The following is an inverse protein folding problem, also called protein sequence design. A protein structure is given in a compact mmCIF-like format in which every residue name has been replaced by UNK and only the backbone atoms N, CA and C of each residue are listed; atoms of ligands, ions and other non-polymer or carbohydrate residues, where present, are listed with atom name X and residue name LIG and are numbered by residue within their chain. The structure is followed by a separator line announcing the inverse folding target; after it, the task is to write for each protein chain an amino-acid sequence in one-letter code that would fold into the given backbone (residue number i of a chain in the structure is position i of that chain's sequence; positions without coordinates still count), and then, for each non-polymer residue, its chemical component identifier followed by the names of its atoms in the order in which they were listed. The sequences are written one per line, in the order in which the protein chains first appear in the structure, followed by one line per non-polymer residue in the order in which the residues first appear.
data_IF_711449773651
#
_entry.id   IF_711449773651
#
_cell.length_a   1.000
_cell.length_b   1.000
_cell.length_c   1.000
_cell.angle_alpha   90.00
_cell.angle_beta   90.00
_cell.angle_gamma   90.00
#
_symmetry.space_group_name_H-M   'P 1'
#
loop_
_entity.id
_entity.type
_entity.pdbx_description
1 polymer ?
#
# COMPACT_ATOMS: atom_id res chain seq x y z
N UNK A 1 44.02 -23.91 -16.37
CA UNK A 1 43.64 -22.66 -16.12
C UNK A 1 41.99 -22.43 -17.14
N UNK A 2 41.24 -22.81 -16.56
CA UNK A 2 39.48 -22.67 -17.07
C UNK A 2 39.38 -21.37 -15.70
N UNK A 3 38.94 -20.43 -16.33
CA UNK A 3 38.33 -18.92 -15.85
C UNK A 3 36.94 -19.20 -15.81
N UNK A 4 35.72 -19.92 -14.74
CA UNK A 4 34.37 -19.76 -14.94
C UNK A 4 34.13 -18.35 -14.43
N UNK A 5 33.41 -17.73 -16.03
CA UNK A 5 33.22 -16.41 -16.07
C UNK A 5 31.38 -16.78 -14.53
N UNK A 6 31.24 -15.93 -14.04
CA UNK A 6 30.63 -16.57 -12.86
C UNK A 6 29.18 -15.56 -13.59
N UNK A 7 27.98 -15.76 -14.14
CA UNK A 7 26.96 -15.48 -14.44
C UNK A 7 26.00 -14.61 -13.67
N UNK A 8 26.17 -13.39 -14.00
CA UNK A 8 25.33 -12.47 -12.87
C UNK A 8 24.11 -12.46 -13.19
N UNK A 9 23.44 -13.28 -12.38
CA UNK A 9 21.77 -13.23 -12.24
C UNK A 9 20.95 -12.32 -12.10
N UNK A 10 20.37 -11.69 -13.79
CA UNK A 10 19.70 -10.47 -13.47
C UNK A 10 18.76 -10.68 -12.91
N UNK A 11 18.63 -10.52 -11.89
CA UNK A 11 17.15 -10.11 -10.48
C UNK A 11 16.44 -9.01 -11.31
N UNK A 12 14.59 -9.71 -11.53
CA UNK A 12 13.73 -8.94 -12.11
C UNK A 12 13.52 -8.04 -11.96
N UNK A 13 13.57 -6.70 -12.35
CA UNK A 13 13.19 -5.48 -11.96
C UNK A 13 11.93 -5.17 -10.92
N UNK A 14 10.87 -5.95 -11.06
CA UNK A 14 9.61 -6.04 -10.07
C UNK A 14 10.14 -6.67 -8.87
N UNK A 15 11.04 -7.55 -8.64
CA UNK A 15 11.81 -8.03 -7.32
C UNK A 15 12.37 -7.03 -6.77
N UNK A 16 13.14 -5.79 -7.14
CA UNK A 16 14.09 -4.84 -6.83
C UNK A 16 12.77 -4.04 -6.35
N UNK A 17 12.03 -3.56 -6.63
CA UNK A 17 10.82 -2.67 -6.32
C UNK A 17 10.18 -3.10 -4.83
N UNK A 18 9.44 -4.39 -4.54
CA UNK A 18 9.20 -5.15 -3.78
C UNK A 18 10.07 -5.06 -2.96
N UNK A 19 11.22 -5.12 -2.77
CA UNK A 19 12.20 -4.91 -1.24
C UNK A 19 12.48 -3.81 -1.21
N UNK A 20 12.63 -2.54 -2.25
CA UNK A 20 12.74 -1.25 -1.22
C UNK A 20 11.25 -0.64 -1.01
N UNK A 21 10.05 -1.34 -1.63
CA UNK A 21 8.94 -1.23 -0.53
C UNK A 21 8.66 -1.82 0.39
N UNK A 22 9.27 -2.71 0.76
CA UNK A 22 9.37 -3.58 1.96
C UNK A 22 9.94 -2.85 3.06
N UNK A 23 11.08 -2.84 2.62
CA UNK A 23 12.45 -1.53 3.62
C UNK A 23 11.67 -0.29 3.83
N UNK A 24 11.06 0.32 3.01
CA UNK A 24 10.52 1.62 3.17
C UNK A 24 9.40 1.42 4.65
N UNK A 25 8.84 0.18 4.19
CA UNK A 25 7.46 0.03 5.58
C UNK A 25 8.59 -0.56 6.75
N UNK A 26 9.04 -1.40 7.11
CA UNK A 26 9.88 -1.53 8.01
C UNK A 26 10.78 -0.52 8.63
N UNK A 27 11.39 0.98 7.77
CA UNK A 27 12.11 1.72 8.27
C UNK A 27 11.07 2.71 9.28
N UNK A 28 9.62 2.86 8.51
CA UNK A 28 8.67 3.49 9.21
C UNK A 28 7.86 2.86 10.10
N UNK A 29 7.97 1.61 10.60
CA UNK A 29 7.71 0.52 11.50
C UNK A 29 8.52 0.82 12.41
N UNK A 30 9.89 0.74 12.15
CA UNK A 30 10.76 0.75 13.62
C UNK A 30 10.79 2.34 14.30
N UNK A 31 10.76 3.08 13.13
CA UNK A 31 10.76 4.67 13.33
C UNK A 31 9.78 4.69 14.46
N UNK A 32 8.32 4.88 13.78
CA UNK A 32 7.15 5.01 14.56
C UNK A 32 7.23 4.36 16.30
N UNK A 33 7.86 2.87 15.83
CA UNK A 33 7.84 2.72 17.34
C UNK A 33 8.70 3.17 18.48
N UNK A 34 10.35 3.93 17.85
CA UNK A 34 11.13 4.36 18.92
C UNK A 34 10.73 6.06 19.40
N UNK A 35 9.90 6.69 18.48
CA UNK A 35 9.54 8.08 18.31
C UNK A 35 8.29 8.24 18.14
N UNK A 36 7.71 9.07 19.38
CA UNK A 36 6.12 9.57 19.12
C UNK A 36 6.26 10.64 18.11
N UNK A 37 6.98 11.54 18.34
CA UNK A 37 6.83 12.76 17.45
C UNK A 37 6.87 12.64 16.23
N UNK A 38 8.13 11.69 15.80
CA UNK A 38 8.10 11.16 14.18
C UNK A 38 6.42 11.05 13.84
N UNK A 39 6.08 9.77 14.40
CA UNK A 39 4.76 8.88 14.20
C UNK A 39 3.61 9.83 14.04
N UNK A 40 3.56 11.39 14.93
CA UNK A 40 2.69 12.39 15.09
C UNK A 40 2.49 13.35 13.49
N UNK A 41 3.81 13.48 13.31
CA UNK A 41 3.91 14.23 12.05
C UNK A 41 3.64 13.28 10.77
N UNK A 42 3.74 11.94 10.60
CA UNK A 42 3.40 10.78 9.39
C UNK A 42 2.18 10.79 9.56
N UNK A 43 1.31 10.78 10.94
CA UNK A 43 -0.14 10.62 10.88
C UNK A 43 -0.84 11.59 9.66
N UNK A 44 -0.19 12.97 9.34
CA UNK A 44 -0.80 13.87 8.83
C UNK A 44 0.05 14.13 7.01
N UNK A 45 1.00 12.79 7.01
CA UNK A 45 1.99 13.05 6.08
C UNK A 45 0.57 13.26 4.10
N UNK A 46 -0.22 12.39 4.89
CA UNK A 46 -1.52 12.57 3.70
C UNK A 46 -2.44 13.29 3.48
N UNK A 47 -2.06 14.53 4.26
CA UNK A 47 -3.37 15.57 3.69
C UNK A 47 -1.93 16.82 3.38
N UNK A 48 -2.82 17.47 2.10
CA UNK A 48 -2.20 18.15 1.06
C UNK A 48 -1.58 19.58 2.10
N UNK A 49 -2.13 20.13 2.84
CA UNK A 49 -1.60 21.28 4.01
C UNK A 49 -0.97 20.85 4.74
N UNK A 50 -0.10 19.43 5.13
CA UNK A 50 0.56 19.55 6.38
C UNK A 50 1.54 18.27 5.47
N UNK A 51 1.71 18.27 4.91
CA UNK A 51 2.23 16.86 4.08
C UNK A 51 4.12 17.19 4.26
N UNK A 52 4.15 18.71 4.24
CA UNK A 52 5.09 19.67 4.35
C UNK A 52 6.40 18.82 5.52
N UNK A 53 5.14 18.62 6.47
CA UNK A 53 6.30 18.28 8.06
C UNK A 53 6.45 16.87 7.45
N UNK A 54 6.47 16.15 7.05
CA UNK A 54 6.51 14.23 6.44
C UNK A 54 8.01 14.46 6.19
N UNK A 55 8.42 15.60 5.34
CA UNK A 55 9.18 15.56 4.01
C UNK A 55 10.71 15.33 4.72
N UNK A 56 11.21 15.32 5.96
CA UNK A 56 12.01 15.24 6.68
C UNK A 56 12.12 13.02 6.75
N UNK A 57 11.24 13.21 7.24
CA UNK A 57 10.79 11.53 7.30
C UNK A 57 11.29 10.75 6.35
N UNK A 58 10.29 11.48 4.86
CA UNK A 58 10.71 10.79 3.33
C UNK A 58 12.36 10.82 2.73
N UNK A 59 12.65 12.27 3.01
CA UNK A 59 13.59 12.55 2.31
C UNK A 59 14.76 11.75 3.36
N UNK A 60 14.79 11.33 4.74
CA UNK A 60 15.35 10.18 5.44
C UNK A 60 15.71 9.12 4.94
N UNK A 61 14.71 8.43 3.86
CA UNK A 61 14.62 7.27 3.93
C UNK A 61 15.34 7.71 1.95
N UNK A 62 15.48 8.43 1.45
CA UNK A 62 15.51 8.85 0.06
C UNK A 62 14.33 8.92 -1.12
N UNK A 63 13.45 9.19 -0.22
CA UNK A 63 12.39 9.42 -1.37
C UNK A 63 12.06 10.79 -2.08
N UNK A 64 12.55 10.55 -3.48
CA UNK A 64 12.50 12.00 -4.27
C UNK A 64 10.70 13.00 -3.85
N UNK A 65 11.36 14.33 -3.46
CA UNK A 65 9.88 14.56 -2.83
C UNK A 65 9.50 15.74 -4.24
N UNK A 66 10.39 15.70 -5.10
CA UNK A 66 9.37 16.69 -6.30
C UNK A 66 8.49 15.73 -7.30
N UNK A 67 8.98 14.52 -6.98
CA UNK A 67 7.96 13.29 -8.01
C UNK A 67 6.60 12.90 -7.37
N UNK A 68 5.67 14.07 -7.65
CA UNK A 68 4.12 13.39 -6.73
C UNK A 68 4.17 11.93 -6.91
N UNK A 69 4.63 10.99 -8.02
CA UNK A 69 3.75 9.94 -8.54
C UNK A 69 4.61 8.79 -7.44
N UNK A 70 6.18 8.93 -6.68
CA UNK A 70 6.84 8.79 -5.72
C UNK A 70 6.30 8.98 -4.46
N UNK A 71 6.28 10.33 -4.15
CA UNK A 71 5.67 10.93 -2.74
C UNK A 71 4.67 10.41 -2.53
N UNK A 72 3.39 10.70 -3.37
CA UNK A 72 2.47 10.64 -2.60
C UNK A 72 2.15 9.20 -1.87
N UNK A 73 2.86 8.44 -3.10
CA UNK A 73 2.08 6.89 -2.33
C UNK A 73 3.12 6.36 -1.07
N UNK A 74 4.30 7.38 -1.29
CA UNK A 74 4.94 6.97 0.39
C UNK A 74 4.25 7.59 1.03
N UNK A 75 4.15 8.89 0.76
CA UNK A 75 3.19 9.56 2.17
C UNK A 75 2.32 9.20 2.71
N UNK A 76 1.09 8.50 1.68
CA UNK A 76 0.17 8.04 1.95
C UNK A 76 -0.01 6.65 2.87
N UNK A 77 1.13 5.79 2.53
CA UNK A 77 1.63 4.52 3.37
C UNK A 77 2.27 4.62 4.60
N UNK A 78 3.29 5.97 4.69
CA UNK A 78 3.51 5.94 6.24
C UNK A 78 2.31 6.67 7.06
N UNK A 79 1.42 7.83 6.67
CA UNK A 79 0.55 7.70 7.47
C UNK A 79 -0.63 6.87 7.98
N UNK A 80 -0.87 5.92 6.77
CA UNK A 80 -1.73 4.47 7.72
C UNK A 80 -0.95 3.84 8.21
N UNK A 81 0.17 3.80 8.10
CA UNK A 81 1.54 2.73 8.98
C UNK A 81 1.38 4.04 10.61
N UNK A 82 1.60 4.87 10.66
CA UNK A 82 1.78 5.78 11.71
C UNK A 82 0.15 5.84 12.34
N UNK A 83 -0.75 5.36 11.94
CA UNK A 83 -2.22 5.36 12.46
C UNK A 83 -2.47 4.12 12.90
N UNK A 84 -2.30 3.00 12.25
CA UNK A 84 -2.92 1.38 12.53
C UNK A 84 -1.98 0.74 13.90
N UNK A 85 -0.79 1.28 14.10
CA UNK A 85 0.48 0.94 14.67
C UNK A 85 0.76 -0.37 15.08
N UNK A 86 0.49 -0.56 13.08
CA UNK A 86 1.05 -2.09 13.77
C UNK A 86 2.62 -1.95 13.47
N UNK A 87 3.45 -3.44 14.15
CA UNK A 87 4.75 -3.88 14.46
C UNK A 87 4.77 -4.19 13.31
N UNK A 88 4.58 -4.76 12.44
CA UNK A 88 5.16 -5.33 11.25
C UNK A 88 4.12 -5.36 10.16
N UNK A 89 4.68 -5.70 8.56
CA UNK A 89 3.92 -5.53 7.54
C UNK A 89 2.28 -6.70 7.54
N UNK A 90 1.47 -6.23 7.00
CA UNK A 90 0.56 -7.48 6.94
C UNK A 90 0.76 -8.04 5.74
N UNK A 91 -0.05 -9.08 5.27
CA UNK A 91 -0.33 -10.32 4.03
C UNK A 91 -1.64 -9.89 3.66
N UNK A 92 -2.68 -8.75 3.87
CA UNK A 92 -3.46 -8.17 3.56
C UNK A 92 -4.02 -7.93 2.42
N UNK A 93 -5.11 -7.69 1.64
CA UNK A 93 -4.94 -7.51 0.09
C UNK A 93 -6.20 -6.35 0.00
N UNK A 94 -5.60 -5.08 -0.67
CA UNK A 94 -7.04 -4.41 -0.67
C UNK A 94 -8.30 -4.58 -1.16
N UNK A 95 -8.39 -5.37 -2.25
CA UNK A 95 -9.33 -5.82 -2.69
C UNK A 95 -10.12 -6.59 -1.51
N UNK A 96 -9.78 -7.88 -0.82
CA UNK A 96 -10.11 -8.18 0.47
C UNK A 96 -10.44 -7.43 1.29
N UNK A 97 -9.95 -6.82 1.77
CA UNK A 97 -9.77 -5.87 2.77
C UNK A 97 -11.30 -4.96 2.92
N UNK A 98 -11.36 -4.51 1.31
CA UNK A 98 -12.58 -3.60 0.95
C UNK A 98 -13.87 -4.61 1.40
N UNK A 99 -13.53 -5.67 0.85
CA UNK A 99 -14.66 -6.66 0.94
C UNK A 99 -15.11 -6.90 2.55
N UNK A 100 -14.54 -7.37 3.06
CA UNK A 100 -14.19 -7.78 4.59
C UNK A 100 -14.97 -6.52 5.64
N UNK A 101 -15.14 -4.92 4.75
CA UNK A 101 -15.76 -3.88 5.64
C UNK A 101 -17.25 -4.28 5.73
N UNK A 102 -17.87 -5.23 4.86
CA UNK A 102 -19.19 -5.31 4.55
C UNK A 102 -19.49 -7.14 4.77
N UNK A 103 -20.76 -7.19 6.01
CA UNK A 103 -21.00 -8.53 6.17
C UNK A 103 -21.40 -9.41 4.79
N UNK A 104 -22.11 -8.45 3.84
CA UNK A 104 -22.22 -9.75 2.69
C UNK A 104 -21.01 -9.37 2.24
N UNK A 105 -20.17 -9.39 2.52
CA UNK A 105 -18.48 -9.38 1.91
C UNK A 105 -18.46 -8.64 0.38
N UNK A 106 -17.96 -9.39 -0.50
CA UNK A 106 -17.77 -9.13 -2.00
C UNK A 106 -19.45 -8.77 -2.82
N UNK A 107 -20.71 -9.39 -2.15
CA UNK A 107 -21.82 -8.72 -2.63
C UNK A 107 -22.44 -7.64 -2.35
N UNK A 108 -22.13 -6.97 -1.18
CA UNK A 108 -22.38 -5.74 -0.89
C UNK A 108 -22.05 -4.81 -1.91
N UNK A 109 -23.55 -3.95 -2.16
CA UNK A 109 -23.20 -3.06 -3.39
C UNK A 109 -22.63 -2.03 -3.05
N UNK A 110 -22.15 -2.05 -1.70
CA UNK A 110 -21.43 -0.36 -0.77
C UNK A 110 -20.00 -1.03 -1.57
N UNK A 111 -19.61 -2.23 -0.82
CA UNK A 111 -18.39 -2.99 -1.00
C UNK A 111 -18.04 -2.94 -2.77
N UNK A 112 -18.75 -3.17 -3.77
CA UNK A 112 -18.59 -2.82 -5.42
C UNK A 112 -18.61 -2.01 -5.48
N UNK A 113 -19.57 -0.53 -5.11
CA UNK A 113 -18.85 0.68 -5.07
C UNK A 113 -17.73 1.26 -4.62
N UNK A 114 -16.91 0.86 -3.81
CA UNK A 114 -15.92 1.30 -3.27
C UNK A 114 -14.77 0.76 -4.22
N UNK A 115 -14.66 -0.52 -4.80
CA UNK A 115 -13.84 -1.11 -5.52
C UNK A 115 -13.99 -0.62 -6.91
N UNK A 116 -15.12 -0.39 -7.50
CA UNK A 116 -14.99 0.34 -8.63
C UNK A 116 -14.95 1.84 -8.57
N UNK A 117 -14.83 2.69 -7.25
CA UNK A 117 -14.87 3.79 -7.49
C UNK A 117 -12.82 4.18 -7.35
N UNK A 118 -12.51 2.94 -6.56
CA UNK A 118 -10.91 2.61 -6.72
C UNK A 118 -10.56 2.18 -8.36
N UNK A 119 -11.03 1.01 -8.76
CA UNK A 119 -10.36 0.97 -10.42
C UNK A 119 -10.23 1.86 -11.29
N UNK A 120 -11.68 2.72 -11.25
CA UNK A 120 -11.57 3.73 -12.25
C UNK A 120 -10.75 5.20 -11.87
N UNK A 121 -9.96 5.11 -11.11
CA UNK A 121 -8.59 6.14 -11.29
C UNK A 121 -7.57 6.05 -12.17
N UNK A 122 -6.91 7.36 -12.27
CA UNK A 122 -6.72 7.03 -14.10
C UNK A 122 -5.22 7.89 -13.68
N UNK A 123 -4.66 8.30 -12.59
CA UNK A 123 -3.58 8.32 -11.91
C UNK A 123 -3.34 8.11 -10.68
N UNK A 124 -2.04 8.07 -10.49
CA UNK A 124 -1.35 7.99 -8.99
C UNK A 124 -1.88 9.04 -8.02
N UNK A 125 -2.05 10.04 -8.15
CA UNK A 125 -2.27 11.32 -7.38
C UNK A 125 -3.60 10.57 -6.96
N UNK A 126 -4.54 10.73 -7.86
CA UNK A 126 -6.50 10.10 -7.87
C UNK A 126 -6.30 8.90 -6.92
N UNK A 127 -5.86 7.84 -7.44
CA UNK A 127 -5.88 6.82 -6.40
C UNK A 127 -5.19 7.09 -5.05
N UNK A 128 -4.48 7.62 -4.56
CA UNK A 128 -3.95 8.05 -3.25
C UNK A 128 -5.15 8.90 -2.54
N UNK A 129 -5.65 9.78 -3.16
CA UNK A 129 -6.41 10.57 -2.57
C UNK A 129 -7.92 9.49 -2.12
N UNK A 130 -8.31 8.88 -3.45
CA UNK A 130 -9.35 7.61 -2.96
C UNK A 130 -9.24 6.39 -1.83
N UNK A 131 -7.67 6.21 -1.83
CA UNK A 131 -7.35 5.38 -0.57
C UNK A 131 -7.26 5.64 1.07
N UNK A 132 -6.71 7.52 0.70
CA UNK A 132 -6.61 7.48 2.36
C UNK A 132 -8.03 7.54 2.72
N UNK A 133 -9.21 7.49 2.11
CA UNK A 133 -10.57 7.14 3.07
C UNK A 133 -11.19 5.82 3.32
N UNK A 134 -10.71 5.35 2.45
CA UNK A 134 -10.57 4.10 2.39
C UNK A 134 -9.57 3.07 3.46
N UNK A 135 -7.99 3.28 3.88
CA UNK A 135 -7.70 3.32 5.09
C UNK A 135 -8.51 3.32 6.53
N UNK A 136 -9.21 4.42 6.52
CA UNK A 136 -10.05 5.13 8.26
C UNK A 136 -10.77 3.57 7.90
N UNK A 137 -11.75 3.38 6.79
CA UNK A 137 -12.90 2.67 6.45
C UNK A 137 -12.61 0.92 7.23
N UNK A 138 -11.12 0.87 6.47
CA UNK A 138 -10.65 -0.29 6.65
C UNK A 138 -10.30 -0.69 7.83
N UNK A 139 -9.62 0.56 8.61
CA UNK A 139 -9.21 0.20 9.94
C UNK A 139 -10.29 0.26 11.06
N UNK A 140 -11.60 0.92 10.88
CA UNK A 140 -12.10 0.79 11.66
C UNK A 140 -13.27 -0.06 11.20
N UNK A 141 -13.47 -1.08 10.37
CA UNK A 141 -13.89 -2.10 10.00
C UNK A 141 -13.84 -3.81 9.58
N UNK A 142 -12.30 -3.33 9.24
CA UNK A 142 -11.72 -4.39 9.34
C UNK A 142 -10.50 -5.10 10.31
N UNK A 143 -10.25 -6.29 10.24
CA UNK A 143 -9.55 -7.13 11.48
C UNK A 143 -8.17 -7.29 10.46
N UNK A 144 -7.83 -7.19 9.11
CA UNK A 144 -7.41 -7.54 8.60
C UNK A 144 -5.55 -6.41 8.62
N UNK A 145 -4.70 -7.14 8.52
CA UNK A 145 -3.59 -6.23 8.32
C UNK A 145 -3.42 -6.26 6.95
N UNK A 146 -3.04 -4.69 6.04
CA UNK A 146 -2.63 -4.78 4.79
C UNK A 146 -1.32 -5.02 4.54
N UNK A 147 -1.05 -5.14 3.53
CA UNK A 147 0.57 -5.68 2.97
C UNK A 147 0.51 -4.06 2.31
N UNK A 148 1.33 -3.40 2.92
CA UNK A 148 1.44 -1.85 2.66
C UNK A 148 2.64 -1.85 1.36
N UNK A 149 3.57 -3.41 1.47
CA UNK A 149 4.60 -2.58 0.96
C UNK A 149 4.12 -3.23 -0.26
N UNK A 150 3.16 -4.41 -0.72
CA UNK A 150 2.82 -4.74 -2.46
C UNK A 150 1.79 -3.28 -2.43
N UNK A 151 1.20 -2.56 -1.69
CA UNK A 151 0.73 -1.61 -1.85
C UNK A 151 0.85 -0.29 -2.77
N UNK A 152 2.72 0.03 -2.18
CA UNK A 152 3.40 1.02 -2.24
C UNK A 152 3.75 0.80 -3.49
N UNK A 153 4.32 -1.03 -4.24
CA UNK A 153 4.79 -1.05 -5.14
C UNK A 153 3.77 -0.91 -6.10
N UNK A 154 2.52 -1.21 -6.02
CA UNK A 154 1.44 -0.85 -6.60
C UNK A 154 1.17 0.35 -7.28
N UNK A 155 1.12 1.50 -6.04
CA UNK A 155 1.16 3.09 -6.49
C UNK A 155 2.18 3.40 -7.21
N UNK A 156 3.52 2.78 -7.03
CA UNK A 156 4.99 3.63 -7.94
C UNK A 156 4.59 2.99 -9.26
N UNK A 157 4.38 1.77 -9.14
CA UNK A 157 4.07 1.24 -10.96
C UNK A 157 2.39 1.99 -11.59
N UNK A 158 1.68 2.24 -10.72
CA UNK A 158 0.29 2.52 -11.34
C UNK A 158 0.28 3.44 -12.60
N UNK A 159 1.17 4.48 -12.64
CA UNK A 159 1.53 4.96 -14.04
C UNK A 159 2.57 4.82 -14.90
N UNK A 160 2.92 3.67 -14.82
CA UNK A 160 3.54 2.94 -16.46
C UNK A 160 2.49 2.40 -17.29
N UNK A 161 3.17 2.29 -18.08
CA UNK A 161 2.48 1.76 -19.65
C UNK A 161 2.63 0.13 -19.11
N UNK A 162 1.26 -0.60 -19.41
CA UNK A 162 0.71 -1.54 -18.48
C UNK A 162 0.06 -1.99 -17.26
N UNK A 163 0.87 -0.85 -16.52
CA UNK A 163 0.63 -0.77 -14.83
C UNK A 163 -0.58 -1.03 -14.56
N UNK A 164 -1.17 0.31 -14.83
CA UNK A 164 -2.88 0.55 -14.46
C UNK A 164 -3.80 -0.72 -14.75
N UNK A 165 -3.52 -1.24 -15.90
CA UNK A 165 -4.55 -2.41 -16.33
C UNK A 165 -4.48 -3.67 -15.36
N UNK A 166 -3.09 -3.95 -15.12
CA UNK A 166 -2.77 -5.34 -14.45
C UNK A 166 -2.80 -5.07 -12.78
N UNK A 167 -2.55 -3.89 -12.12
CA UNK A 167 -3.13 -3.91 -11.11
C UNK A 167 -4.62 -3.55 -10.52
N UNK A 168 -4.90 -3.00 -11.64
CA UNK A 168 -6.90 -2.61 -11.63
C UNK A 168 -7.65 -4.18 -11.26
N UNK A 169 -6.72 -5.17 -12.12
CA UNK A 169 -6.84 -5.92 -12.88
C UNK A 169 -6.86 -7.42 -11.49
N UNK A 170 -5.49 -7.25 -10.65
CA UNK A 170 -5.40 -8.26 -9.61
C UNK A 170 -5.88 -7.22 -8.55
N UNK A 171 -6.51 -5.60 -8.46
CA UNK A 171 -7.12 -5.74 -6.82
C UNK A 171 -8.49 -5.97 -7.04
N UNK A 172 -9.21 -6.26 -8.45
CA UNK A 172 -10.43 -6.83 -8.60
C UNK A 172 -10.06 -8.40 -8.68
N UNK A 173 -9.31 -9.14 -8.66
CA UNK A 173 -9.32 -10.90 -8.61
C UNK A 173 -8.77 -10.92 -6.88
N UNK A 174 -8.53 -10.05 -6.15
CA UNK A 174 -8.33 -10.29 -4.79
C UNK A 174 -9.79 -9.82 -4.01
N UNK A 175 -10.79 -8.81 -4.67
CA UNK A 175 -12.18 -8.88 -3.88
C UNK A 175 -12.58 -9.78 -3.83
N UNK A 176 -13.10 -10.19 -5.42
CA UNK A 176 -13.84 -11.28 -6.06
C UNK A 176 -13.16 -12.84 -5.62
N UNK A 177 -12.04 -12.88 -5.67
CA UNK A 177 -11.76 -14.45 -4.96
C UNK A 177 -12.16 -14.67 -3.73
N UNK A 178 -12.80 -15.68 -3.48
CA UNK A 178 -13.25 -15.86 -1.97
C UNK A 178 -11.83 -16.74 -1.44
N UNK A 179 -11.67 -15.64 -0.42
CA UNK A 179 -11.60 -17.08 0.73
C UNK A 179 -12.59 -17.83 1.14
N UNK A 180 -12.60 -18.56 0.72
CA UNK A 180 -13.46 -20.14 1.55
C UNK A 180 -12.29 -20.37 2.53
N UNK A 181 -12.33 -19.84 3.54
CA UNK A 181 -11.64 -20.84 4.89
C UNK A 181 -12.21 -19.97 6.14
N UNK A 182 -12.97 -20.68 6.54
CA UNK A 182 -13.58 -20.58 7.89
C UNK A 182 -15.23 -21.06 8.15
N UNK A 183 -15.27 -22.17 7.91
CA UNK A 183 -16.52 -22.78 8.16
C UNK A 183 -16.64 -24.46 8.19
N UNK A 184 -15.49 -24.90 8.52
CA UNK A 184 -15.32 -26.36 9.21
C UNK A 184 -14.93 -26.05 10.72
N UNK A 185 -15.90 -25.69 11.26
CA UNK A 185 -15.91 -26.09 13.14
C UNK A 185 -17.54 -26.05 13.22
N UNK A 186 -18.35 -26.95 12.81
CA UNK A 186 -19.51 -27.04 13.94
C UNK A 186 -19.82 -28.58 13.56
#
# INVERSE_FOLDING_TARGET
MNTETAQAEQIPKGKINQNKSQAFVDYIIKRCQSDNGFRAVLKRADNPTTEYQSWEALAGFGVNLEHQNTRLPHALIAAALARTKTEENGTGQIGQAIARCYDDGNKSDQAKAKLRRLLACNSTPEVCRILRPLFSLIESKSHIRLDYARLLNDLLWFNQEDGQTRIKARWAQHFYNHVEKESEDE
#
